data_IF_512355476514
#
_entry.id   IF_512355476514
#
_cell.length_a   1.000
_cell.length_b   1.000
_cell.length_c   1.000
_cell.angle_alpha   90.00
_cell.angle_beta   90.00
_cell.angle_gamma   90.00
#
_symmetry.space_group_name_H-M   'P 1'
#
loop_
_entity.id
_entity.type
_entity.pdbx_description
1 polymer ?
#
# COMPACT_ATOMS: atom_id res chain seq x y z
N UNK A 1 -32.49 10.05 -5.30
CA UNK A 1 -30.49 10.02 -5.38
C UNK A 1 -29.62 9.01 -5.06
N UNK A 2 -28.78 8.96 -5.61
CA UNK A 2 -27.70 7.83 -5.06
C UNK A 2 -26.78 8.96 -4.09
N UNK A 3 -26.41 8.05 -3.18
CA UNK A 3 -25.45 8.90 -1.94
C UNK A 3 -24.04 8.79 -1.44
N UNK A 4 -23.27 9.81 -2.24
CA UNK A 4 -22.03 9.39 -1.71
C UNK A 4 -21.55 8.53 -0.95
N UNK A 5 -20.27 7.80 -0.59
CA UNK A 5 -19.80 7.40 0.51
C UNK A 5 -18.99 8.26 1.23
N UNK A 6 -19.09 8.15 2.51
CA UNK A 6 -18.63 9.19 3.64
C UNK A 6 -17.35 8.84 4.08
N UNK A 7 -16.48 9.46 4.01
CA UNK A 7 -14.83 9.36 4.53
C UNK A 7 -14.53 10.73 5.39
N UNK A 8 -13.95 9.62 6.61
CA UNK A 8 -13.12 9.87 7.33
C UNK A 8 -11.40 9.56 6.98
N UNK A 9 -10.74 10.49 6.55
CA UNK A 9 -9.73 9.82 6.42
C UNK A 9 -8.40 10.67 7.11
N UNK A 10 -7.76 9.70 7.98
CA UNK A 10 -6.47 9.95 8.94
C UNK A 10 -5.21 9.68 8.24
N UNK A 11 -4.27 10.61 8.61
CA UNK A 11 -2.98 11.00 7.68
C UNK A 11 -3.18 12.05 6.23
N UNK A 12 -2.27 13.46 6.12
CA UNK A 12 -2.33 13.98 5.23
C UNK A 12 -0.51 14.30 4.70
N UNK A 13 0.03 12.76 5.66
CA UNK A 13 1.30 12.74 4.20
C UNK A 13 1.79 12.73 2.67
N UNK A 14 2.48 11.99 1.94
CA UNK A 14 2.33 11.65 0.90
C UNK A 14 1.54 11.02 -0.10
N UNK A 15 1.17 10.13 0.46
CA UNK A 15 0.13 9.71 -0.19
C UNK A 15 -1.08 10.20 0.49
N UNK A 16 -1.45 10.81 1.83
CA UNK A 16 -2.69 10.82 2.40
C UNK A 16 -3.09 12.07 1.74
N UNK A 17 -2.33 13.49 1.29
CA UNK A 17 -2.92 14.38 0.41
C UNK A 17 -3.52 14.26 -0.93
N UNK A 18 -2.63 13.26 -1.87
CA UNK A 18 -3.43 12.68 -3.11
C UNK A 18 -4.69 11.93 -3.15
N UNK A 19 -4.56 11.31 -2.01
CA UNK A 19 -6.38 10.53 -1.72
C UNK A 19 -7.02 11.66 -1.43
N UNK A 20 -6.91 12.47 0.05
CA UNK A 20 -8.43 13.71 -0.43
C UNK A 20 -8.29 14.11 -1.47
N UNK A 21 -7.29 15.03 -1.90
CA UNK A 21 -7.54 15.47 -3.09
C UNK A 21 -8.64 14.44 -4.22
N UNK A 22 -8.12 13.35 -4.30
CA UNK A 22 -9.27 12.40 -5.31
C UNK A 22 -10.49 12.45 -4.71
N UNK A 23 -10.25 12.37 -3.29
CA UNK A 23 -12.16 11.76 -2.49
C UNK A 23 -12.48 13.11 -2.70
N UNK A 24 -12.21 14.70 -3.15
CA UNK A 24 -12.80 15.69 -3.33
C UNK A 24 -13.12 15.90 -4.85
N UNK A 25 -12.38 15.28 -6.03
CA UNK A 25 -12.58 15.39 -7.25
C UNK A 25 -13.54 14.14 -7.59
N UNK A 26 -14.41 12.73 -6.76
CA UNK A 26 -15.34 12.53 -6.97
C UNK A 26 -16.47 12.63 -6.62
N UNK A 27 -17.52 12.62 -7.51
CA UNK A 27 -18.75 12.59 -6.57
C UNK A 27 -19.74 11.45 -6.16
N UNK A 28 -19.13 10.61 -6.14
CA UNK A 28 -19.32 9.39 -5.45
C UNK A 28 -19.00 9.01 -3.99
N UNK A 29 -17.78 9.85 -3.23
CA UNK A 29 -17.05 10.29 -2.50
C UNK A 29 -17.31 11.57 -1.67
N UNK A 30 -17.47 11.55 -0.53
CA UNK A 30 -17.67 12.92 0.77
C UNK A 30 -17.29 12.66 1.62
N UNK A 31 -15.75 13.34 1.28
CA UNK A 31 -14.48 13.82 2.36
C UNK A 31 -15.31 14.63 3.70
N UNK A 32 -15.75 14.02 4.97
CA UNK A 32 -16.04 14.79 6.01
C UNK A 32 -15.46 15.58 6.99
N UNK A 33 -14.06 14.96 7.03
CA UNK A 33 -13.18 15.48 8.36
C UNK A 33 -11.70 14.53 7.81
N UNK A 34 -10.87 15.45 8.09
CA UNK A 34 -9.14 14.72 8.39
C UNK A 34 -8.94 14.72 9.52
N UNK A 35 -8.01 14.07 9.75
CA UNK A 35 -7.13 13.60 10.59
C UNK A 35 -5.54 14.23 10.47
N UNK A 36 -4.21 15.26 11.41
CA UNK A 36 -3.12 14.96 10.69
C UNK A 36 -3.19 15.97 12.09
N UNK A 37 -2.18 14.77 13.19
CA UNK A 37 -1.28 15.33 14.12
C UNK A 37 0.23 16.35 13.97
N UNK A 38 0.59 17.03 12.33
CA UNK A 38 1.35 17.62 12.09
C UNK A 38 0.57 19.43 12.67
N UNK A 39 0.91 19.97 13.68
CA UNK A 39 1.08 21.01 14.08
C UNK A 39 0.91 21.97 13.08
N UNK A 40 1.15 22.24 11.80
CA UNK A 40 1.11 22.97 10.51
C UNK A 40 -0.59 23.07 9.52
N UNK A 41 -1.32 22.16 10.20
CA UNK A 41 -2.65 21.78 10.19
C UNK A 41 -3.75 22.00 10.79
N UNK A 42 -3.26 22.55 12.50
CA UNK A 42 -4.11 22.07 13.43
C UNK A 42 -5.33 23.34 13.20
N UNK A 43 -6.38 23.59 13.38
CA UNK A 43 -7.52 24.42 13.23
C UNK A 43 -7.67 25.09 11.55
N UNK A 44 -7.12 24.29 10.82
CA UNK A 44 -7.52 24.46 8.74
C UNK A 44 -8.41 23.96 9.22
N UNK A 45 -8.89 24.59 7.31
CA UNK A 45 -9.46 23.22 6.51
C UNK A 45 -8.76 22.84 5.23
N UNK A 46 -9.51 21.88 5.07
CA UNK A 46 -8.81 21.14 3.89
C UNK A 46 -8.02 22.49 2.35
N UNK A 47 -9.20 22.77 2.21
CA UNK A 47 -9.07 23.80 1.04
C UNK A 47 -7.31 25.05 1.32
N UNK A 48 -7.27 25.22 2.98
CA UNK A 48 -6.35 25.93 3.32
C UNK A 48 -4.83 25.51 2.94
N UNK A 49 -4.84 23.92 2.55
CA UNK A 49 -3.87 22.74 2.29
C UNK A 49 -4.00 22.59 1.02
N UNK A 50 -4.60 22.53 0.44
CA UNK A 50 -4.64 22.28 -1.32
C UNK A 50 -4.84 23.76 -2.38
N UNK A 51 -4.21 23.84 -3.40
CA UNK A 51 -4.91 24.91 -4.28
C UNK A 51 -6.35 24.77 -4.55
N UNK A 52 -7.34 23.65 -4.52
CA UNK A 52 -8.68 23.37 -5.04
C UNK A 52 -9.80 24.20 -3.94
N UNK A 53 -10.41 24.93 -4.67
CA UNK A 53 -11.64 25.19 -4.21
C UNK A 53 -12.75 24.21 -3.34
N UNK A 54 -12.30 22.97 -4.10
CA UNK A 54 -13.16 21.72 -3.47
C UNK A 54 -12.75 21.93 -1.83
N UNK A 55 -13.37 21.23 -1.39
CA UNK A 55 -13.03 21.39 0.59
C UNK A 55 -12.91 22.27 1.08
N UNK A 56 -13.77 23.42 1.08
CA UNK A 56 -13.48 24.47 1.99
C UNK A 56 -14.25 23.96 3.54
N UNK A 57 -14.97 23.47 3.14
CA UNK A 57 -15.60 23.40 5.12
C UNK A 57 -15.29 22.09 5.22
N UNK A 58 -14.14 21.02 4.91
CA UNK A 58 -13.77 19.86 5.42
C UNK A 58 -12.47 20.36 6.75
N UNK A 59 -12.88 20.30 8.14
CA UNK A 59 -12.37 20.68 8.99
C UNK A 59 -10.97 19.44 8.91
N UNK A 60 -9.92 19.85 9.52
CA UNK A 60 -8.29 19.20 10.00
C UNK A 60 -8.77 18.98 11.29
N UNK A 61 -8.41 18.16 11.64
CA UNK A 61 -8.19 17.92 13.59
C UNK A 61 -7.03 17.28 13.57
N UNK A 62 -6.53 17.53 15.18
CA UNK A 62 -5.23 16.96 15.39
C UNK A 62 -5.31 15.88 16.08
N UNK A 63 -6.34 15.50 16.71
CA UNK A 63 -6.99 14.33 17.26
C UNK A 63 -8.19 13.75 16.70
N UNK A 64 -8.19 12.60 16.33
CA UNK A 64 -8.76 11.04 16.29
C UNK A 64 -10.78 11.13 16.51
N UNK A 65 -10.23 11.47 18.17
CA UNK A 65 -11.70 11.25 19.29
C UNK A 65 -12.34 12.71 18.56
N UNK A 66 -11.70 13.71 18.89
CA UNK A 66 -12.05 15.18 18.46
C UNK A 66 -13.01 14.92 17.44
N UNK A 67 -12.74 14.53 15.91
CA UNK A 67 -13.19 14.46 15.06
C UNK A 67 -14.09 13.52 14.99
N UNK A 68 -14.03 12.30 15.76
CA UNK A 68 -15.21 11.27 15.75
C UNK A 68 -16.62 11.81 16.68
N UNK A 69 -16.30 12.80 17.16
CA UNK A 69 -17.67 13.27 18.15
C UNK A 69 -17.76 14.47 17.26
N UNK A 70 -17.22 15.19 16.84
CA UNK A 70 -17.45 16.57 16.14
C UNK A 70 -18.38 16.08 14.32
N UNK A 71 -18.23 15.11 14.27
CA UNK A 71 -18.71 14.43 13.21
C UNK A 71 -19.99 13.52 13.63
N UNK A 72 -20.20 13.18 14.55
CA UNK A 72 -21.23 12.05 14.96
C UNK A 72 -22.96 12.22 14.70
N UNK A 73 -22.97 13.60 14.69
CA UNK A 73 -24.43 14.02 13.77
C UNK A 73 -24.63 13.20 12.14
N UNK A 74 -23.06 13.13 11.85
CA UNK A 74 -23.29 12.85 10.04
C UNK A 74 -22.02 11.96 10.16
N UNK A 75 -22.70 10.64 10.46
CA UNK A 75 -21.15 9.72 11.09
C UNK A 75 -20.71 9.86 9.18
N UNK A 76 -18.71 8.96 9.38
CA UNK A 76 -18.41 8.34 7.91
C UNK A 76 -19.47 7.34 8.02
N UNK A 77 -18.94 6.55 6.85
CA UNK A 77 -19.49 5.51 6.36
C UNK A 77 -17.91 4.12 6.63
N UNK A 78 -17.03 4.72 6.09
CA UNK A 78 -15.17 4.13 5.99
C UNK A 78 -14.58 5.42 6.97
N UNK A 79 -13.23 4.87 7.68
CA UNK A 79 -12.01 5.31 7.86
C UNK A 79 -11.16 4.90 6.47
N UNK A 80 -10.47 5.87 6.57
CA UNK A 80 -9.22 6.08 5.11
C UNK A 80 -7.82 6.00 6.04
N UNK A 81 -6.95 5.39 6.64
CA UNK A 81 -5.61 5.36 7.22
C UNK A 81 -4.57 5.42 6.04
N UNK A 82 -3.77 6.32 6.47
CA UNK A 82 -2.67 7.02 5.52
C UNK A 82 -1.51 7.64 6.52
N UNK A 83 -1.04 6.99 7.46
CA UNK A 83 0.22 7.32 8.43
C UNK A 83 0.91 6.85 8.39
N UNK A 84 1.26 5.31 8.01
CA UNK A 84 2.51 4.46 8.59
C UNK A 84 2.02 3.28 7.80
N UNK A 85 3.20 2.33 7.69
CA UNK A 85 3.52 1.11 7.09
C UNK A 85 3.57 0.31 8.02
N UNK A 86 3.62 0.19 9.45
CA UNK A 86 3.66 -0.58 10.51
C UNK A 86 2.58 -0.90 11.26
N UNK A 87 1.62 -2.08 11.34
CA UNK A 87 0.48 -2.43 11.92
C UNK A 87 0.52 -1.63 13.31
N UNK A 88 1.33 -1.83 14.06
CA UNK A 88 1.52 -1.49 15.91
C UNK A 88 1.14 -0.15 16.23
N UNK A 89 1.45 0.79 14.61
CA UNK A 89 1.65 2.40 14.43
C UNK A 89 0.25 2.92 14.14
N UNK A 90 -0.84 1.87 13.66
CA UNK A 90 -1.68 2.42 13.34
C UNK A 90 -2.99 1.50 14.16
N UNK A 91 -2.71 0.69 14.89
CA UNK A 91 -3.65 -0.70 15.59
C UNK A 91 -4.69 0.72 16.18
N UNK A 92 -4.36 1.72 16.95
CA UNK A 92 -5.14 2.33 17.83
C UNK A 92 -6.18 3.12 17.06
N UNK A 93 -5.57 3.63 15.69
CA UNK A 93 -6.44 4.35 14.93
C UNK A 93 -7.68 3.45 14.20
N UNK A 94 -7.30 2.23 13.99
CA UNK A 94 -8.18 1.28 13.55
C UNK A 94 -9.36 0.67 14.82
N UNK A 95 -8.76 0.70 15.54
CA UNK A 95 -9.90 0.13 17.08
C UNK A 95 -10.64 1.30 17.42
N UNK A 96 -10.38 2.22 17.41
CA UNK A 96 -10.83 3.40 17.62
C UNK A 96 -12.23 3.66 16.18
N UNK A 97 -11.87 3.53 15.31
CA UNK A 97 -12.83 3.60 14.02
C UNK A 97 -13.90 2.20 14.42
N UNK A 98 -13.21 1.06 14.57
CA UNK A 98 -14.48 0.20 15.03
C UNK A 98 -15.15 0.86 16.40
N UNK A 99 -14.52 0.93 17.25
CA UNK A 99 -15.70 1.38 18.22
C UNK A 99 -17.10 2.08 18.29
N UNK A 100 -16.93 2.82 16.77
CA UNK A 100 -17.69 3.64 16.57
C UNK A 100 -18.32 3.48 15.82
N UNK A 101 -18.66 1.88 15.20
CA UNK A 101 -18.99 1.58 13.79
C UNK A 101 -18.61 1.73 12.30
N UNK A 102 -17.28 2.09 12.36
CA UNK A 102 -16.88 2.63 10.73
C UNK A 102 -15.83 1.25 10.03
N UNK A 103 -16.45 1.07 9.11
CA UNK A 103 -15.51 0.26 7.87
C UNK A 103 -13.98 0.99 7.87
N UNK A 104 -13.07 -0.25 7.83
CA UNK A 104 -11.33 0.38 7.96
C UNK A 104 -10.59 0.46 6.49
N UNK A 105 -10.18 1.10 5.89
CA UNK A 105 -9.08 0.88 4.47
C UNK A 105 -7.69 1.41 4.84
N UNK A 106 -7.31 0.71 4.78
CA UNK A 106 -5.25 1.43 5.42
C UNK A 106 -4.51 0.89 4.13
N UNK A 107 -3.05 2.23 4.00
CA UNK A 107 -2.27 2.22 3.09
C UNK A 107 -1.09 1.35 3.75
N UNK A 108 -1.59 1.07 5.24
CA UNK A 108 -0.14 0.32 6.01
C UNK A 108 -0.20 -1.12 5.48
N UNK A 109 0.62 -1.66 4.63
CA UNK A 109 1.56 -2.69 4.58
C UNK A 109 1.77 -3.52 4.84
N UNK A 110 2.03 -4.08 6.33
CA UNK A 110 2.05 -4.79 7.23
C UNK A 110 0.43 -5.16 7.57
N UNK A 111 -0.93 -4.45 6.96
CA UNK A 111 -2.13 -4.66 7.28
C UNK A 111 -2.52 -5.81 6.34
N UNK A 112 -2.25 -5.88 5.17
CA UNK A 112 -2.24 -6.06 4.02
C UNK A 112 -2.11 -7.80 5.01
N UNK A 113 -1.19 -8.51 5.17
CA UNK A 113 -2.10 -10.19 5.62
C UNK A 113 -0.76 -9.82 7.03
N UNK A 114 -1.48 -9.25 7.84
CA UNK A 114 -0.59 -9.36 9.32
C UNK A 114 -1.05 -10.78 9.85
N UNK A 115 -1.94 -11.74 9.69
CA UNK A 115 -1.79 -12.95 10.41
C UNK A 115 -0.76 -14.07 10.70
N UNK A 116 0.53 -14.08 9.74
CA UNK A 116 1.40 -14.47 10.58
C UNK A 116 2.21 -13.77 11.19
N UNK A 117 2.68 -12.71 10.62
CA UNK A 117 3.37 -11.95 11.53
C UNK A 117 2.92 -11.48 12.77
N UNK A 118 1.59 -11.04 12.69
CA UNK A 118 1.53 -10.03 14.18
C UNK A 118 -0.57 -10.95 14.51
N UNK A 119 -0.46 -12.40 14.42
CA UNK A 119 -1.34 -13.13 15.05
C UNK A 119 -2.47 -12.88 15.94
N UNK A 120 -2.33 -12.61 16.94
CA UNK A 120 -2.58 -11.72 17.99
C UNK A 120 -3.54 -10.84 18.00
N UNK A 121 -2.20 -9.66 16.89
CA UNK A 121 -3.13 -8.19 16.51
C UNK A 121 -4.27 -8.28 15.53
N UNK A 122 -4.06 -9.24 14.21
CA UNK A 122 -4.69 -10.22 13.58
C UNK A 122 -5.91 -10.58 13.83
N UNK A 123 -5.96 -11.15 15.10
CA UNK A 123 -7.62 -12.21 15.23
C UNK A 123 -8.32 -10.83 16.47
N UNK A 124 -7.52 -10.05 17.00
CA UNK A 124 -8.13 -9.14 17.95
C UNK A 124 -8.93 -8.41 17.13
N UNK A 125 -8.22 -7.51 15.64
CA UNK A 125 -8.96 -6.55 14.87
C UNK A 125 -9.48 -7.27 14.04
N UNK A 126 -9.73 -8.59 13.97
CA UNK A 126 -11.16 -9.14 13.52
C UNK A 126 -12.43 -9.80 14.02
N UNK A 127 -11.73 -10.14 15.74
CA UNK A 127 -13.34 -10.29 16.02
C UNK A 127 -13.93 -8.87 16.78
N UNK A 128 -12.80 -7.80 17.00
CA UNK A 128 -13.91 -6.70 17.08
C UNK A 128 -14.50 -6.37 15.70
N UNK A 129 -13.76 -5.99 14.49
CA UNK A 129 -14.57 -5.81 13.41
C UNK A 129 -15.72 -6.76 13.19
N UNK A 130 -16.28 -8.16 13.81
CA UNK A 130 -16.95 -8.80 13.33
C UNK A 130 -18.17 -8.83 14.23
N UNK A 131 -17.82 -8.58 15.22
CA UNK A 131 -18.56 -7.86 16.47
C UNK A 131 -19.50 -6.71 16.17
N UNK A 132 -18.77 -5.48 15.82
CA UNK A 132 -19.45 -4.17 15.41
C UNK A 132 -19.76 -4.68 13.85
N UNK A 133 -19.92 -5.62 13.15
CA UNK A 133 -20.57 -5.83 12.09
C UNK A 133 -19.78 -5.28 10.91
N UNK A 134 -18.27 -4.93 10.65
CA UNK A 134 -17.82 -3.92 9.90
C UNK A 134 -16.59 -4.58 9.24
N UNK A 135 -16.03 -4.17 8.65
CA UNK A 135 -14.67 -4.88 7.80
C UNK A 135 -13.72 -3.71 7.46
N UNK A 136 -12.33 -4.37 7.77
CA UNK A 136 -11.10 -3.75 7.64
C UNK A 136 -10.39 -4.42 6.48
N UNK A 137 -9.43 -3.82 6.06
CA UNK A 137 -8.91 -3.77 5.10
C UNK A 137 -7.52 -2.76 4.89
N UNK A 138 -6.58 -3.92 4.77
CA UNK A 138 -5.16 -3.32 4.27
C UNK A 138 -4.92 -3.49 2.70
N UNK A 139 -4.63 -2.50 1.95
CA UNK A 139 -3.97 -2.23 0.57
C UNK A 139 -3.23 -1.58 -0.26
N UNK A 140 -3.14 -1.23 -1.01
CA UNK A 140 -1.87 -0.32 -1.61
C UNK A 140 -1.78 -1.04 -3.32
N UNK A 141 -0.99 -0.71 -3.61
CA UNK A 141 -0.38 -1.17 -5.24
C UNK A 141 0.40 -2.34 -4.50
N UNK A 142 1.44 -2.24 -3.55
CA UNK A 142 2.48 -3.12 -3.31
C UNK A 142 2.40 -3.11 -1.61
N UNK A 143 1.66 -4.20 -1.23
CA UNK A 143 0.76 -4.96 -0.86
C UNK A 143 -0.42 -4.35 -1.23
N UNK A 144 -1.24 -5.62 -1.87
CA UNK A 144 -2.64 -5.13 -2.52
C UNK A 144 -3.05 -5.60 -3.94
N UNK A 145 -2.43 -5.85 -4.84
CA UNK A 145 -2.79 -5.80 -6.46
C UNK A 145 -1.27 -5.93 -7.30
N UNK A 146 -0.12 -5.36 -7.69
CA UNK A 146 1.16 -5.82 -8.48
C UNK A 146 1.49 -7.37 -8.02
N UNK A 147 2.31 -7.18 -7.03
CA UNK A 147 2.68 -8.04 -6.65
C UNK A 147 2.31 -9.47 -5.86
N UNK A 148 0.56 -9.15 -5.88
CA UNK A 148 0.17 -10.38 -5.20
C UNK A 148 -1.09 -10.68 -5.76
N UNK A 149 -2.01 -9.92 -5.96
CA UNK A 149 -3.51 -10.34 -6.40
C UNK A 149 -3.23 -10.44 -7.91
N UNK A 150 -2.74 -9.81 -8.29
CA UNK A 150 -2.67 -9.43 -9.92
C UNK A 150 -1.97 -11.12 -10.31
N UNK A 151 -0.62 -11.02 -10.10
CA UNK A 151 -0.13 -12.94 -10.19
C UNK A 151 -1.13 -14.19 -9.69
N UNK A 152 -1.42 -13.95 -8.35
CA UNK A 152 -2.61 -15.28 -8.14
C UNK A 152 -3.71 -15.18 -9.10
N UNK A 153 -4.21 -14.03 -9.33
CA UNK A 153 -5.19 -13.86 -11.03
C UNK A 153 -4.97 -14.03 -11.85
N UNK A 154 -3.97 -13.78 -12.47
CA UNK A 154 -3.40 -14.72 -13.56
C UNK A 154 -2.86 -15.92 -13.52
N UNK A 155 -2.99 -16.79 -12.60
CA UNK A 155 -2.90 -18.25 -12.53
C UNK A 155 -4.07 -19.18 -12.69
N UNK A 156 -5.09 -18.42 -12.83
CA UNK A 156 -6.85 -19.01 -12.95
C UNK A 156 -6.56 -19.68 -14.35
N UNK A 157 -6.34 -19.69 -15.42
CA UNK A 157 -6.01 -19.88 -16.61
C UNK A 157 -5.23 -21.39 -16.65
N UNK A 158 -4.19 -21.84 -15.71
CA UNK A 158 -3.53 -22.52 -15.95
C UNK A 158 -3.63 -23.91 -15.20
N UNK A 159 -3.47 -24.62 -15.78
CA UNK A 159 -4.01 -26.29 -15.63
C UNK A 159 -2.96 -26.76 -14.38
N UNK A 160 -2.15 -26.14 -14.10
CA UNK A 160 -0.82 -26.10 -12.88
C UNK A 160 0.51 -25.36 -13.68
N UNK A 161 0.71 -24.65 -12.63
CA UNK A 161 2.19 -23.97 -12.17
C UNK A 161 2.87 -24.20 -11.73
N UNK A 162 4.14 -24.64 -11.99
CA UNK A 162 5.74 -24.08 -10.85
C UNK A 162 6.22 -23.30 -10.39
N UNK A 163 6.20 -22.34 -10.77
CA UNK A 163 6.91 -21.03 -10.13
C UNK A 163 5.76 -20.10 -10.69
N UNK A 164 6.39 -18.96 -10.03
CA UNK A 164 5.86 -17.51 -9.58
C UNK A 164 6.84 -16.41 -9.19
N UNK A 165 7.12 -15.65 -10.32
CA UNK A 165 8.05 -14.40 -10.86
C UNK A 165 7.12 -13.20 -11.05
N UNK A 166 7.72 -12.39 -10.30
CA UNK A 166 7.28 -10.55 -9.84
C UNK A 166 8.22 -9.96 -10.02
N UNK A 167 8.79 -8.96 -11.42
CA UNK A 167 9.46 -8.25 -10.84
C UNK A 167 8.89 -7.08 -11.63
N UNK A 168 9.31 -5.90 -10.34
CA UNK A 168 9.11 -4.52 -10.46
C UNK A 168 10.22 -3.35 -10.42
N UNK A 169 10.17 -2.72 -11.58
CA UNK A 169 11.43 -2.16 -11.85
C UNK A 169 10.93 -0.50 -12.43
N UNK A 170 11.73 0.74 -11.41
CA UNK A 170 11.03 1.49 -11.21
C UNK A 170 12.84 2.66 -11.14
N UNK A 171 12.03 3.77 -11.83
CA UNK A 171 12.97 4.93 -11.81
C UNK A 171 12.88 5.89 -10.48
N UNK A 172 13.78 5.60 -9.43
CA UNK A 172 13.67 6.52 -8.60
C UNK A 172 14.40 7.65 -9.18
N UNK A 173 14.77 8.35 -10.27
CA UNK A 173 14.93 9.61 -10.17
C UNK A 173 13.42 10.51 -10.26
N UNK A 174 12.78 9.85 -10.80
CA UNK A 174 11.61 10.67 -10.98
C UNK A 174 10.08 10.76 -9.43
N UNK A 175 10.66 10.29 -8.14
CA UNK A 175 10.00 9.98 -7.67
C UNK A 175 10.93 11.48 -6.59
N UNK A 176 10.08 11.49 -5.44
CA UNK A 176 10.32 12.70 -4.39
C UNK A 176 11.34 12.05 -3.73
N UNK A 177 12.60 13.45 -2.98
CA UNK A 177 13.67 13.14 -2.57
C UNK A 177 13.33 12.28 -1.69
N UNK A 178 12.43 11.84 -0.68
CA UNK A 178 12.41 11.33 0.53
C UNK A 178 12.42 9.78 0.39
N UNK A 179 11.70 9.36 -1.00
CA UNK A 179 12.08 7.88 -1.62
C UNK A 179 13.39 8.00 -2.33
N UNK A 180 14.02 8.93 -2.80
CA UNK A 180 15.60 8.59 -3.08
C UNK A 180 16.63 7.87 -1.95
N UNK A 181 16.45 8.64 -0.69
CA UNK A 181 16.97 8.49 0.27
C UNK A 181 16.82 7.04 1.46
N UNK A 182 15.74 6.90 0.80
CA UNK A 182 15.37 5.51 1.10
C UNK A 182 15.62 4.47 0.86
N UNK A 183 16.11 4.79 -0.67
CA UNK A 183 16.78 3.36 -1.57
C UNK A 183 18.41 3.80 -1.62
N UNK A 184 18.77 4.88 -0.50
CA UNK A 184 20.49 4.89 -1.05
C UNK A 184 21.18 5.76 -1.94
N UNK A 185 20.04 6.35 -2.56
CA UNK A 185 20.71 7.24 -3.75
C UNK A 185 22.10 8.06 -2.88
N UNK A 186 22.78 7.96 -3.98
CA UNK A 186 24.19 8.84 -3.68
C UNK A 186 25.05 8.78 -2.48
N UNK A 187 24.83 7.65 -1.84
CA UNK A 187 25.40 6.79 -0.64
C UNK A 187 26.85 6.07 -1.03
N UNK A 188 27.74 5.84 -0.74
CA UNK A 188 28.60 4.91 -0.71
C UNK A 188 28.40 3.83 -0.36
N UNK A 189 29.05 2.72 -0.69
CA UNK A 189 28.80 1.13 -0.58
C UNK A 189 28.61 0.94 1.14
N UNK A 190 30.04 1.61 1.67
CA UNK A 190 29.88 1.22 3.09
C UNK A 190 28.90 1.98 3.89
N UNK A 191 28.34 3.15 3.38
CA UNK A 191 27.11 3.78 4.26
C UNK A 191 26.31 2.81 3.62
N UNK A 192 25.76 2.56 2.71
CA UNK A 192 24.61 1.83 2.51
C UNK A 192 24.61 0.59 3.54
N UNK A 193 25.73 -0.06 3.12
CA UNK A 193 25.62 -1.39 4.50
C UNK A 193 25.79 -1.02 5.96
N UNK A 194 25.87 0.08 6.42
CA UNK A 194 25.39 0.09 7.52
C UNK A 194 24.00 1.10 7.87
N UNK A 195 23.66 1.44 6.85
CA UNK A 195 22.63 2.36 6.91
C UNK A 195 21.32 0.90 6.51
N UNK A 196 21.81 -0.35 6.30
CA UNK A 196 21.15 -1.44 6.50
C UNK A 196 21.19 -2.28 8.07
N UNK A 197 22.38 -2.46 8.47
CA UNK A 197 22.58 -2.87 9.46
C UNK A 197 21.76 -1.89 10.40
N UNK A 198 21.83 -0.41 10.51
CA UNK A 198 21.13 0.63 11.37
C UNK A 198 19.76 0.49 11.49
N UNK A 199 18.75 -0.43 10.30
CA UNK A 199 18.03 -0.69 9.94
C UNK A 199 17.14 0.79 9.45
N UNK A 200 17.56 1.79 8.87
CA UNK A 200 17.55 2.75 8.12
C UNK A 200 17.34 2.72 6.85
N UNK A 201 17.49 2.14 5.93
CA UNK A 201 17.62 0.88 4.41
C UNK A 201 17.13 -0.10 5.24
N UNK A 202 15.32 -0.55 5.04
CA UNK A 202 14.66 -1.81 5.02
C UNK A 202 14.03 -2.40 3.73
N UNK A 203 14.76 -1.86 2.82
CA UNK A 203 14.33 -2.25 1.62
C UNK A 203 12.83 -2.25 1.42
N UNK A 204 11.58 -3.02 0.49
CA UNK A 204 10.71 -2.57 0.50
C UNK A 204 9.82 -3.30 1.34
N UNK A 205 9.02 -2.41 2.57
CA UNK A 205 8.23 -3.48 2.91
C UNK A 205 6.67 -3.66 2.26
N UNK A 206 6.52 -5.17 2.40
CA UNK A 206 5.33 -5.57 2.01
C UNK A 206 5.79 -6.73 1.27
N UNK A 207 6.85 -7.04 1.15
CA UNK A 207 7.21 -8.39 0.04
C UNK A 207 6.83 -9.58 0.95
N UNK A 208 6.88 -9.92 2.41
CA UNK A 208 6.61 -10.86 2.96
C UNK A 208 5.33 -11.23 3.10
N UNK A 209 4.70 -9.96 2.71
CA UNK A 209 2.77 -9.70 3.32
C UNK A 209 2.43 -10.15 1.91
N UNK A 210 2.74 -10.02 0.64
CA UNK A 210 2.79 -10.28 -0.75
C UNK A 210 2.97 -12.41 -0.64
N UNK A 211 3.97 -12.12 -0.45
CA UNK A 211 3.99 -14.04 -0.19
C UNK A 211 3.44 -14.87 0.22
N UNK A 212 2.80 -14.15 1.40
CA UNK A 212 1.69 -14.80 2.80
C UNK A 212 0.37 -15.00 1.84
N UNK A 213 -0.10 -13.77 0.86
CA UNK A 213 -1.07 -13.84 0.56
C UNK A 213 -1.19 -14.81 -0.67
N UNK A 214 -0.16 -14.72 -1.41
CA UNK A 214 0.08 -16.13 -2.40
C UNK A 214 0.05 -16.99 -1.85
N UNK A 215 0.98 -17.56 -0.64
CA UNK A 215 0.76 -18.77 -0.78
C UNK A 215 -0.18 -19.41 -0.04
N UNK A 216 -1.46 -18.41 0.86
CA UNK A 216 -2.42 -18.41 1.16
C UNK A 216 -4.05 -19.01 0.53
N UNK A 217 -3.85 -17.89 -0.79
CA UNK A 217 -4.23 -17.84 -1.70
C UNK A 217 -4.46 -19.02 -2.76
N UNK A 218 -3.63 -19.29 -3.07
CA UNK A 218 -2.47 -20.68 -3.80
C UNK A 218 -2.94 -21.91 -3.64
N UNK A 219 -2.57 -21.84 -2.14
CA UNK A 219 -2.45 -23.48 -0.85
C UNK A 219 -1.09 -23.98 -1.61
N UNK A 220 -0.23 -22.66 -1.41
CA UNK A 220 1.54 -23.43 -2.27
C UNK A 220 1.75 -24.49 -0.84
N UNK A 221 1.70 -24.26 0.24
CA UNK A 221 2.44 -24.65 1.36
C UNK A 221 4.03 -24.36 1.38
N UNK A 222 4.57 -23.20 1.27
CA UNK A 222 5.91 -23.10 1.14
C UNK A 222 6.31 -23.15 2.95
N UNK A 223 7.55 -23.70 2.80
CA UNK A 223 8.18 -24.55 3.89
C UNK A 223 8.74 -23.20 4.50
N UNK A 224 9.51 -22.18 3.77
CA UNK A 224 9.96 -20.87 4.01
C UNK A 224 10.22 -19.92 3.55
N UNK A 225 9.91 -18.83 4.04
CA UNK A 225 9.26 -17.65 2.83
C UNK A 225 9.85 -16.28 3.68
N UNK A 226 10.56 -15.80 3.14
CA UNK A 226 12.22 -14.91 3.96
C UNK A 226 12.26 -13.92 2.68
N UNK A 227 12.69 -12.68 3.36
CA UNK A 227 13.40 -11.38 2.37
C UNK A 227 14.67 -11.80 2.65
N UNK A 228 15.36 -11.54 1.49
CA UNK A 228 16.86 -11.18 1.17
C UNK A 228 17.36 -9.90 1.57
N UNK A 229 18.45 -9.37 2.25
CA UNK A 229 19.25 -8.32 2.55
C UNK A 229 19.03 -7.68 1.32
N UNK A 230 18.45 -6.16 1.18
CA UNK A 230 18.64 -4.86 0.07
C UNK A 230 20.11 -5.34 -0.69
N UNK A 231 20.07 -5.40 -1.86
CA UNK A 231 21.42 -5.52 -2.38
C UNK A 231 21.45 -3.43 -3.11
N UNK A 232 22.66 -3.38 -3.36
CA UNK A 232 22.92 -2.10 -3.77
C UNK A 232 23.29 -1.86 -5.27
N UNK A 233 22.39 -0.71 -6.19
CA UNK A 233 22.68 -0.73 -7.23
C UNK A 233 23.70 0.46 -8.19
N UNK A 234 25.28 -0.19 -8.18
CA UNK A 234 25.95 0.71 -8.40
C UNK A 234 25.92 1.36 -9.47
N UNK A 235 26.21 2.92 -9.47
CA UNK A 235 26.70 3.28 -10.71
C UNK A 235 28.17 2.88 -11.30
N UNK A 236 27.96 2.43 -12.71
CA UNK A 236 28.98 2.50 -13.32
C UNK A 236 30.08 3.63 -14.02
N UNK A 237 29.22 4.67 -14.18
CA UNK A 237 29.91 5.98 -14.27
C UNK A 237 28.67 7.24 -13.43
N UNK A 238 29.51 8.55 -13.25
CA UNK A 238 28.93 9.40 -12.36
C UNK A 238 27.32 10.24 -13.45
N UNK A 239 26.87 10.40 -12.35
CA UNK A 239 25.68 11.16 -12.97
C UNK A 239 24.88 12.20 -12.12
N UNK A 240 24.05 13.21 -12.61
CA UNK A 240 23.36 13.75 -11.86
C UNK A 240 21.90 12.97 -11.64
N UNK A 241 21.37 13.29 -10.65
CA UNK A 241 20.41 13.04 -9.94
C UNK A 241 19.22 14.16 -8.89
N UNK A 242 17.98 13.80 -9.15
CA UNK A 242 17.35 15.28 -8.64
C UNK A 242 17.97 15.71 -6.70
N UNK A 243 18.80 14.75 -5.90
CA UNK A 243 19.03 15.05 -4.85
C UNK A 243 20.48 15.32 -4.87
N UNK A 244 21.25 15.14 -5.91
CA UNK A 244 22.20 15.69 -6.03
C UNK A 244 23.27 14.84 -7.54
N UNK A 245 24.49 14.90 -7.43
CA UNK A 245 25.46 14.21 -7.85
C UNK A 245 26.00 13.20 -7.27
N UNK A 246 25.70 11.25 -8.10
CA UNK A 246 25.95 10.41 -7.63
C UNK A 246 27.42 9.98 -8.61
N UNK A 247 28.63 10.05 -7.62
CA UNK A 247 29.75 9.43 -8.67
C UNK A 247 29.90 8.28 -8.81
N UNK A 248 30.86 7.81 -9.79
CA UNK A 248 31.34 6.36 -10.23
C UNK A 248 31.48 5.37 -9.22
N UNK A 249 30.58 4.60 -8.78
CA UNK A 249 31.25 3.61 -7.90
C UNK A 249 29.87 3.69 -6.34
N UNK A 250 29.32 4.61 -6.49
CA UNK A 250 28.20 4.67 -4.97
C UNK A 250 26.77 4.32 -5.81
N UNK A 251 26.44 4.36 -4.77
CA UNK A 251 24.96 3.69 -4.97
C UNK A 251 23.84 4.42 -5.65
N UNK A 252 22.85 4.05 -6.75
CA UNK A 252 21.97 4.87 -7.01
C UNK A 252 20.48 4.41 -6.69
N UNK A 253 20.62 3.41 -6.40
CA UNK A 253 19.42 2.54 -5.37
C UNK A 253 19.60 1.72 -4.66
N UNK A 254 18.53 0.33 -4.88
CA UNK A 254 18.56 -1.03 -4.27
C UNK A 254 17.38 -1.56 -5.02
N UNK A 255 18.07 -3.37 -5.17
CA UNK A 255 17.12 -4.35 -5.36
C UNK A 255 16.50 -5.02 -4.19
N UNK A 256 15.57 -5.07 -3.80
CA UNK A 256 14.57 -6.20 -2.40
C UNK A 256 14.27 -7.29 -3.48
N UNK A 257 14.46 -8.87 -2.62
CA UNK A 257 13.67 -9.68 -3.02
C UNK A 257 13.48 -10.51 -2.06
N UNK A 258 12.11 -10.85 -2.29
CA UNK A 258 11.09 -11.95 -0.85
C UNK A 258 11.46 -13.06 -1.95
N UNK A 259 11.41 -14.16 -1.00
CA UNK A 259 11.73 -15.41 -1.43
C UNK A 259 10.41 -16.41 -0.79
N UNK A 260 9.53 -17.33 -1.57
CA UNK A 260 9.07 -18.09 -1.13
C UNK A 260 9.21 -19.71 -1.24
N UNK A 261 9.67 -20.64 -0.73
CA UNK A 261 10.76 -21.81 -1.09
C UNK A 261 9.81 -22.80 -0.42
N UNK A 262 9.82 -24.08 -1.37
CA UNK A 262 9.25 -25.00 -0.60
C UNK A 262 10.63 -26.53 -1.16
N UNK A 263 10.85 -27.36 -0.61
CA UNK A 263 11.85 -28.19 -0.90
C UNK A 263 13.29 -28.04 -1.12
N UNK A 264 13.63 -26.70 -0.73
CA UNK A 264 14.59 -26.09 -1.12
C UNK A 264 14.60 -24.93 -2.69
N UNK A 265 13.52 -25.46 -3.37
CA UNK A 265 13.66 -24.88 -4.33
C UNK A 265 12.22 -23.25 -4.28
N UNK A 266 12.87 -22.50 -5.25
CA UNK A 266 12.05 -20.99 -5.46
C UNK A 266 10.79 -21.42 -6.05
N UNK A 267 9.51 -21.55 -5.42
CA UNK A 267 8.29 -21.17 -5.87
C UNK A 267 7.87 -20.16 -6.42
N UNK A 268 8.07 -19.09 -4.88
CA UNK A 268 7.48 -17.81 -5.48
C UNK A 268 8.87 -16.53 -5.14
N UNK A 269 9.44 -15.60 -6.31
CA UNK A 269 9.96 -14.74 -6.11
C UNK A 269 9.63 -13.99 -6.32
N UNK A 270 9.87 -12.54 -5.64
CA UNK A 270 8.98 -11.20 -5.72
C UNK A 270 10.51 -10.45 -5.86
N UNK A 271 10.72 -9.33 -6.73
CA UNK A 271 11.81 -8.60 -6.97
C UNK A 271 11.27 -7.22 -7.13
N UNK A 272 11.81 -6.29 -6.26
CA UNK A 272 11.46 -5.28 -6.51
C UNK A 272 13.07 -4.00 -7.07
N UNK A 273 12.93 -3.44 -7.56
CA UNK A 273 13.99 -3.09 -8.02
C UNK A 273 14.11 -0.97 -7.94
N UNK A 274 14.61 -0.62 -7.62
CA UNK A 274 14.62 0.97 -7.37
C UNK A 274 16.03 1.74 -7.71
N UNK A 275 16.18 2.56 -8.86
CA UNK A 275 17.58 3.22 -8.83
C UNK A 275 17.03 4.36 -9.80
N UNK A 276 18.03 5.31 -9.59
CA UNK A 276 17.87 6.23 -10.87
C UNK A 276 18.43 5.62 -11.48
N UNK A 277 18.00 6.44 -12.73
CA UNK A 277 18.14 6.18 -14.46
C UNK A 277 17.37 4.91 -14.58
N UNK A 278 16.84 3.56 -14.08
CA UNK A 278 15.92 2.56 -14.19
C UNK A 278 15.53 2.36 -15.79
N UNK A 279 15.97 2.20 -16.64
CA UNK A 279 15.68 1.99 -17.98
C UNK A 279 15.32 0.78 -18.66
N UNK A 280 14.61 0.16 -19.21
CA UNK A 280 13.06 0.09 -18.46
C UNK A 280 12.43 0.34 -17.50
N UNK A 281 11.62 1.40 -17.39
CA UNK A 281 10.58 0.78 -16.04
C UNK A 281 9.44 0.22 -16.64
N UNK A 282 9.38 -1.14 -15.77
CA UNK A 282 8.30 -1.76 -15.81
C UNK A 282 7.42 -3.09 -14.47
N UNK A 283 6.79 -3.56 -14.53
CA UNK A 283 6.24 -4.52 -14.03
C UNK A 283 5.77 -5.90 -14.56
N UNK A 284 6.71 -6.94 -14.45
CA UNK A 284 6.41 -7.77 -15.21
C UNK A 284 6.06 -8.97 -14.02
N UNK A 285 5.39 -10.24 -14.54
CA UNK A 285 4.68 -11.34 -14.01
C UNK A 285 4.85 -12.06 -14.92
N UNK A 286 6.13 -13.40 -14.78
CA UNK A 286 6.15 -14.69 -15.16
C UNK A 286 5.80 -15.79 -14.46
N UNK A 287 4.88 -16.91 -15.13
CA UNK A 287 4.53 -18.26 -14.75
C UNK A 287 4.75 -18.69 -15.54
N UNK A 288 5.93 -19.99 -15.09
CA UNK A 288 6.03 -21.38 -15.31
C UNK A 288 4.97 -22.03 -15.34
N UNK A 289 3.86 -22.54 -15.55
CA UNK A 289 3.07 -23.06 -16.18
C UNK A 289 2.62 -23.89 -17.31
N UNK A 290 1.47 -24.50 -17.08
CA UNK A 290 0.53 -25.14 -18.23
C UNK A 290 -0.64 -24.06 -18.74
N UNK A 291 -0.92 -23.57 -19.49
CA UNK A 291 0.11 -22.64 -20.39
C UNK A 291 0.98 -21.73 -18.93
N UNK A 292 2.08 -21.43 -19.97
CA UNK A 292 2.92 -20.96 -19.46
C UNK A 292 2.48 -18.92 -19.75
N UNK A 293 2.91 -18.53 -19.14
CA UNK A 293 2.09 -16.90 -19.14
C UNK A 293 3.47 -15.85 -18.92
N UNK A 294 3.37 -15.31 -19.79
CA UNK A 294 3.60 -13.88 -19.19
C UNK A 294 3.49 -12.40 -19.76
N UNK A 295 3.29 -11.60 -18.20
CA UNK A 295 2.07 -9.95 -18.32
C UNK A 295 3.26 -9.43 -18.27
N UNK A 296 3.41 -8.25 -19.02
CA UNK A 296 4.09 -6.76 -18.90
C UNK A 296 3.23 -5.57 -18.76
N UNK A 297 3.71 -4.60 -17.82
CA UNK A 297 3.49 -3.32 -18.10
C UNK A 297 4.71 -2.37 -18.25
N UNK A 298 4.24 -2.18 -19.40
CA UNK A 298 5.84 -0.90 -19.99
C UNK A 298 5.17 0.25 -19.25
N UNK A 299 6.43 0.45 -18.72
CA UNK A 299 6.40 2.04 -18.10
C UNK A 299 6.36 1.84 -16.53
N UNK A 300 5.76 0.55 -16.34
CA UNK A 300 5.46 0.01 -14.47
C UNK A 300 4.27 1.35 -14.24
N UNK A 301 3.09 0.72 -12.91
CA UNK A 301 2.01 1.33 -12.76
C UNK A 301 2.98 2.30 -11.83
N UNK A 302 2.80 3.57 -11.62
CA UNK A 302 3.30 4.97 -10.78
C UNK A 302 3.08 4.37 -9.24
N UNK A 303 3.54 3.75 -8.25
CA UNK A 303 3.30 3.85 -7.15
C UNK A 303 2.56 4.50 -6.23
N UNK A 304 2.46 5.68 -6.02
CA UNK A 304 1.84 7.10 -5.46
C UNK A 304 0.14 6.60 -5.87
N UNK A 305 0.66 6.68 -7.26
CA UNK A 305 -1.18 6.91 -7.94
C UNK A 305 -1.75 5.58 -8.06
N UNK A 306 -1.07 4.67 -8.13
CA UNK A 306 -1.86 3.42 -8.32
C UNK A 306 -2.77 2.66 -6.69
N UNK A 307 -1.62 3.44 -5.27
CA UNK A 307 -1.99 3.28 -4.25
C UNK A 307 -3.40 4.17 -4.00
N UNK A 308 -3.20 5.39 -4.46
CA UNK A 308 -4.89 5.78 -4.31
C UNK A 308 -5.65 5.05 -4.72
N UNK A 309 -5.60 4.99 -6.70
CA UNK A 309 -6.83 4.12 -7.21
C UNK A 309 -6.86 2.91 -6.17
N UNK A 310 -5.97 2.24 -5.80
CA UNK A 310 -6.27 1.34 -4.88
C UNK A 310 -7.11 1.19 -3.49
N UNK A 311 -6.69 2.60 -3.01
CA UNK A 311 -7.96 2.19 -1.69
C UNK A 311 -9.11 3.19 -1.95
N UNK A 312 -9.04 3.73 -2.65
CA UNK A 312 -10.02 4.94 -3.07
C UNK A 312 -11.50 3.69 -3.71
N UNK A 313 -11.04 2.75 -4.84
CA UNK A 313 -11.51 1.78 -5.79
C UNK A 313 -12.46 0.59 -4.46
N UNK A 314 -11.29 0.58 -3.44
CA UNK A 314 -11.56 -0.33 -2.66
C UNK A 314 -12.90 0.04 -1.51
N UNK A 315 -13.14 1.54 -1.48
CA UNK A 315 -14.51 1.94 -0.49
C UNK A 315 -15.71 0.86 -0.41
N UNK A 316 -16.00 1.10 -1.84
CA UNK A 316 -17.59 0.52 -2.23
C UNK A 316 -16.97 -1.15 -1.63
N UNK A 317 -16.59 -1.57 -2.04
CA UNK A 317 -15.92 -3.60 -1.99
C UNK A 317 -16.07 -3.93 -0.45
N UNK A 318 -15.50 -2.91 0.46
CA UNK A 318 -15.19 -3.20 1.84
C UNK A 318 -16.57 -2.81 2.44
N UNK A 319 -17.39 -2.21 2.15
CA UNK A 319 -18.86 -1.93 2.51
C UNK A 319 -18.92 -2.64 2.58
N UNK A 320 -19.22 -3.43 1.49
CA UNK A 320 -20.01 -4.75 1.08
C UNK A 320 -19.76 -5.72 1.16
N UNK A 321 -18.54 -6.02 2.18
CA UNK A 321 -17.83 -7.26 2.50
C UNK A 321 -18.42 -8.00 3.59
N UNK A 322 -18.11 -9.23 3.85
CA UNK A 322 -18.34 -9.90 4.97
C UNK A 322 -17.08 -8.61 6.34
N UNK A 323 -18.07 -8.60 7.63
CA UNK A 323 -17.85 -8.06 8.46
C UNK A 323 -15.93 -9.34 8.57
N UNK A 324 -15.46 -8.34 9.44
CA UNK A 324 -13.84 -8.84 10.00
C UNK A 324 -12.68 -8.26 9.36
N UNK A 325 -11.40 -8.67 9.54
CA UNK A 325 -10.02 -8.71 9.07
C UNK A 325 -9.92 -9.24 7.39
N UNK A 326 -10.24 -8.51 6.65
CA UNK A 326 -9.88 -8.95 4.98
C UNK A 326 -8.96 -9.02 4.72
N UNK A 327 -8.66 -9.59 2.98
CA UNK A 327 -7.64 -9.67 2.27
C UNK A 327 -7.91 -9.05 0.69
N UNK A 328 -7.50 -8.77 0.16
CA UNK A 328 -7.72 -8.67 -1.23
C UNK A 328 -8.29 -9.75 -1.94
N UNK A 329 -7.68 -10.81 -1.81
CA UNK A 329 -7.98 -12.46 -2.25
C UNK A 329 -9.84 -12.18 -2.03
N UNK A 330 -10.36 -11.69 -0.73
CA UNK A 330 -11.68 -11.89 -0.38
C UNK A 330 -12.79 -11.12 -0.96
N UNK A 331 -12.15 -10.09 -0.97
CA UNK A 331 -13.38 -8.87 -1.97
C UNK A 331 -13.49 -9.55 -3.30
N UNK A 332 -14.49 -9.17 -3.93
CA UNK A 332 -14.77 -8.79 -5.19
C UNK A 332 -14.04 -8.39 -6.21
N UNK A 333 -13.54 -8.79 -7.44
CA UNK A 333 -12.32 -7.95 -8.27
C UNK A 333 -12.42 -6.90 -8.09
N UNK A 334 -11.29 -6.43 -7.74
CA UNK A 334 -11.16 -4.90 -7.81
C UNK A 334 -10.95 -4.27 -9.15
N UNK A 335 -12.04 -3.05 -9.29
CA UNK A 335 -11.88 -2.10 -10.39
C UNK A 335 -12.32 -0.75 -10.08
N UNK A 336 -12.11 -0.18 -11.24
CA UNK A 336 -12.82 1.38 -10.68
C UNK A 336 -14.03 1.80 -10.40
N UNK A 337 -14.52 1.93 -9.19
CA UNK A 337 -15.67 2.56 -8.69
C UNK A 337 -16.15 3.87 -8.58
N UNK A 338 -15.12 4.88 -9.56
CA UNK A 338 -15.55 5.96 -8.95
C UNK A 338 -17.15 6.24 -9.68
N UNK A 339 -18.27 5.37 -10.39
CA UNK A 339 -19.20 5.41 -10.91
C UNK A 339 -20.63 4.87 -9.61
N UNK A 340 -19.95 3.78 -8.64
CA UNK A 340 -20.42 3.50 -7.73
C UNK A 340 -21.34 4.47 -6.72
N UNK A 341 -22.19 4.43 -6.24
CA UNK A 341 -22.39 5.01 -5.00
C UNK A 341 -23.92 4.07 -4.51
N UNK A 342 -23.84 4.50 -3.03
CA UNK A 342 -24.94 3.71 -2.10
C UNK A 342 -26.00 3.68 -2.75
N UNK A 343 -26.70 2.46 -2.82
CA UNK A 343 -27.94 2.16 -3.08
C UNK A 343 -28.69 2.85 -1.38
N UNK A 344 -29.92 2.87 -2.50
CA UNK A 344 -30.59 3.55 -1.10
C UNK A 344 -31.63 2.53 -0.04
#
# INVERSE_FOLDING_TARGET
MSKPFRVLQIGLGAIGKPIASEILARDNLKLIAVVDINPKYKGKKIAESSSSDAGKEVPIFSDLTEALERTSARPADIALIATSSHLEQVKKAILTCLDVGLHVVSICEELSYPHRRYPKLANKIDSEAEEVGRTVLGTGINPGFLMDLLPIMLTGPCIRFNKLKVTRVIDSSTRRSSFQEKVGTGMTTDEFENAIEEGRITGHVGLLESIYMIDDALKLSLDEIKEMPPEAVIADEGMETPIGKVEKGNVLGLKSRGLGLRADEEIVTLEFVAHASASPEYDEIIIDGQPAITQRIEGGVMGDHGTVGMVLNAIPLVISAPAGLVKMTDLAIPRNTQHYYKMK
#
